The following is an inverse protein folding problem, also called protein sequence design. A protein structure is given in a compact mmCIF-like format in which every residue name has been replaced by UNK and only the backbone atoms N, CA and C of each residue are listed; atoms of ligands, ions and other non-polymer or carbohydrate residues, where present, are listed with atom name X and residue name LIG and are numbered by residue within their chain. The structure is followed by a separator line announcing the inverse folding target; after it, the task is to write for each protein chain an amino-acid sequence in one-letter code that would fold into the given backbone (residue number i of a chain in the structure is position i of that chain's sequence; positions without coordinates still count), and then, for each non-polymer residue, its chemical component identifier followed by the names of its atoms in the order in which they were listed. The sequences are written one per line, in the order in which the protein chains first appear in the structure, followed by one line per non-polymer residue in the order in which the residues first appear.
data_IF_010457692053
#
_entry.id   IF_010457692053
#
_cell.length_a   1.000
_cell.length_b   1.000
_cell.length_c   1.000
_cell.angle_alpha   90.00
_cell.angle_beta   90.00
_cell.angle_gamma   90.00
#
_symmetry.space_group_name_H-M   'P 1'
#
loop_
_entity.id
_entity.type
_entity.pdbx_description
1 polymer ?
#
# COMPACT_ATOMS: atom_id res chain seq x y z
N UNK A 1 -4.29 -5.78 -18.89
CA UNK A 1 -2.60 -5.42 -19.14
C UNK A 1 -2.76 -3.83 -18.25
N UNK A 2 -1.64 -4.38 -16.93
CA UNK A 2 -1.61 -3.39 -16.07
C UNK A 2 -1.25 -2.09 -16.28
N UNK A 3 -1.31 -0.96 -15.57
CA UNK A 3 -1.23 0.19 -15.35
C UNK A 3 -0.46 0.69 -13.85
N UNK A 4 -0.20 1.70 -14.20
CA UNK A 4 0.91 2.08 -12.73
C UNK A 4 0.37 3.78 -12.64
N UNK A 5 -0.42 4.07 -11.52
CA UNK A 5 -1.31 5.09 -11.19
C UNK A 5 -0.33 5.68 -9.85
N UNK A 6 0.48 7.21 -10.52
CA UNK A 6 1.36 7.44 -9.19
C UNK A 6 0.67 8.82 -9.14
N UNK A 7 -0.05 8.60 -7.47
CA UNK A 7 -1.33 9.44 -6.92
C UNK A 7 0.15 10.86 -5.93
N UNK A 8 1.17 10.18 -5.39
CA UNK A 8 2.61 10.91 -4.88
C UNK A 8 3.71 10.59 -5.51
N UNK A 9 4.28 11.54 -5.15
CA UNK A 9 5.94 11.49 -5.66
C UNK A 9 6.94 12.36 -4.41
N UNK A 10 6.26 12.78 -3.23
CA UNK A 10 6.52 13.21 -2.66
C UNK A 10 7.63 13.21 -1.66
N UNK A 11 8.20 13.26 -0.63
CA UNK A 11 9.10 12.93 0.60
C UNK A 11 8.00 13.70 2.03
N UNK A 12 8.64 13.07 2.95
CA UNK A 12 7.73 13.64 4.24
C UNK A 12 7.38 15.19 4.69
N UNK A 13 8.30 16.11 4.21
CA UNK A 13 8.26 17.66 4.20
C UNK A 13 7.60 18.09 2.97
N UNK A 14 7.17 17.45 1.87
CA UNK A 14 7.05 18.44 0.76
C UNK A 14 5.33 18.78 0.87
N UNK A 15 5.48 19.74 0.33
CA UNK A 15 4.04 20.89 0.57
C UNK A 15 4.07 21.29 -1.13
N UNK A 16 4.15 21.11 -2.27
CA UNK A 16 3.98 20.91 -3.42
C UNK A 16 3.20 19.74 -3.90
N UNK A 17 3.45 18.69 -3.80
CA UNK A 17 2.84 17.40 -4.07
C UNK A 17 2.40 16.38 -2.98
N UNK A 18 1.44 15.61 -3.12
CA UNK A 18 1.39 14.42 -2.13
C UNK A 18 2.39 13.65 -1.99
N UNK A 19 2.07 12.96 -0.78
CA UNK A 19 3.47 11.98 -0.51
C UNK A 19 3.58 10.65 -1.54
N UNK A 20 4.18 10.44 -1.12
CA UNK A 20 4.71 8.81 -2.16
C UNK A 20 3.64 7.84 -1.87
N UNK A 21 3.01 7.68 -3.09
CA UNK A 21 2.12 6.68 -2.82
C UNK A 21 1.68 6.54 -4.50
N UNK A 22 1.31 4.99 -4.70
CA UNK A 22 0.20 4.34 -5.85
C UNK A 22 -0.31 3.22 -5.95
N UNK A 23 -1.24 2.89 -7.35
CA UNK A 23 -1.23 1.58 -7.01
C UNK A 23 -1.12 1.30 -9.09
N UNK A 24 -0.74 -0.15 -9.06
CA UNK A 24 -1.24 -1.39 -10.13
C UNK A 24 -2.48 -1.60 -10.40
N UNK A 25 -2.84 -1.20 -11.53
CA UNK A 25 -4.36 -1.53 -12.05
C UNK A 25 -4.19 -2.85 -12.85
N UNK A 26 -4.86 -3.67 -12.38
CA UNK A 26 -5.29 -4.72 -13.41
C UNK A 26 -6.77 -5.15 -13.55
N UNK A 27 -7.17 -4.74 -15.09
CA UNK A 27 -8.90 -5.51 -14.90
C UNK A 27 -9.73 -4.68 -14.50
N UNK A 28 -9.40 -3.24 -14.27
CA UNK A 28 -10.55 -2.70 -13.49
C UNK A 28 -10.06 -2.60 -12.00
N UNK A 29 -9.36 -3.59 -11.40
CA UNK A 29 -9.11 -3.55 -9.86
C UNK A 29 -7.79 -3.00 -9.05
N UNK A 30 -7.61 -2.41 -7.95
CA UNK A 30 -6.08 -1.71 -7.67
C UNK A 30 -5.65 -2.49 -6.55
N UNK A 31 -4.03 -2.89 -7.06
CA UNK A 31 -3.41 -2.95 -5.43
C UNK A 31 -2.22 -1.70 -5.44
N UNK A 32 -3.09 -1.00 -3.88
CA UNK A 32 -2.24 0.02 -3.71
C UNK A 32 -1.17 0.23 -2.76
N UNK A 33 0.23 0.68 -2.84
CA UNK A 33 1.49 1.17 -2.04
C UNK A 33 1.10 2.29 -1.45
N UNK A 34 1.35 2.12 -0.09
CA UNK A 34 0.81 3.23 0.98
C UNK A 34 -0.39 4.05 0.41
N UNK A 35 -0.92 5.31 0.98
CA UNK A 35 -1.97 5.71 0.81
C UNK A 35 -1.30 7.59 1.60
N UNK A 36 0.10 7.87 1.98
CA UNK A 36 0.80 9.46 2.25
C UNK A 36 0.49 9.81 3.21
N UNK A 37 0.52 11.24 3.85
CA UNK A 37 0.06 11.54 5.21
C UNK A 37 -1.12 12.25 5.66
N UNK A 38 -1.96 11.67 4.85
CA UNK A 38 -3.45 12.14 5.17
C UNK A 38 -4.37 12.02 4.10
N UNK A 39 -5.64 12.90 4.69
CA UNK A 39 -6.90 12.89 3.65
C UNK A 39 -6.58 12.97 2.45
N UNK A 40 -5.42 13.95 1.73
CA UNK A 40 -5.12 13.84 0.51
C UNK A 40 -5.50 13.02 -0.45
N UNK A 41 -5.13 11.80 -0.30
CA UNK A 41 -5.29 11.10 -0.90
C UNK A 41 -6.36 10.79 -1.52
N UNK A 42 -7.70 11.05 -1.16
CA UNK A 42 -9.29 11.17 -0.85
C UNK A 42 -9.54 12.16 -2.66
N UNK A 43 -8.75 13.38 -2.72
CA UNK A 43 -9.14 13.77 -3.46
C UNK A 43 -8.29 13.60 -4.64
N UNK A 44 -6.95 13.08 -4.73
CA UNK A 44 -6.32 12.54 -5.68
C UNK A 44 -7.01 11.36 -6.32
N UNK A 45 -7.37 10.22 -5.69
CA UNK A 45 -8.90 8.96 -5.91
C UNK A 45 -9.52 9.59 -7.28
N UNK A 46 -10.10 10.64 -6.42
CA UNK A 46 -11.42 11.72 -6.83
C UNK A 46 -10.83 11.98 -8.51
N UNK A 47 -9.78 13.06 -8.53
CA UNK A 47 -9.30 13.54 -9.21
C UNK A 47 -8.86 13.02 -10.35
N UNK A 48 -8.15 11.31 -10.27
CA UNK A 48 -7.67 10.68 -11.02
C UNK A 48 -8.60 9.54 -11.72
N UNK A 49 -9.97 9.68 -11.59
CA UNK A 49 -11.56 9.19 -11.45
C UNK A 49 -11.21 7.36 -10.96
N UNK A 50 -10.23 7.07 -9.82
CA UNK A 50 -10.16 6.06 -9.05
C UNK A 50 -11.54 5.85 -8.32
N UNK A 51 -12.26 4.89 -8.68
CA UNK A 51 -13.30 4.00 -7.36
C UNK A 51 -12.77 3.32 -6.64
N UNK A 52 -12.95 3.81 -5.36
CA UNK A 52 -12.13 3.24 -4.47
C UNK A 52 -12.66 2.06 -3.86
N UNK A 53 -13.97 1.65 -4.47
CA UNK A 53 -14.51 0.24 -4.40
C UNK A 53 -13.68 -0.75 -5.22
N UNK A 54 -13.03 -0.34 -6.01
CA UNK A 54 -12.21 -1.33 -6.59
C UNK A 54 -10.61 -1.56 -6.49
N UNK A 55 -10.58 -0.79 -5.22
CA UNK A 55 -9.06 -0.84 -4.19
C UNK A 55 -9.52 -1.99 -2.97
N UNK A 56 -9.41 -3.69 -2.96
CA UNK A 56 -8.94 -4.40 -2.29
C UNK A 56 -7.94 -4.93 -2.07
N UNK A 57 -7.03 -4.62 -1.82
CA UNK A 57 -5.37 -4.58 -1.61
C UNK A 57 -4.63 -3.48 -1.58
N UNK A 58 -4.25 -3.16 -0.06
CA UNK A 58 -3.04 -2.32 -0.09
C UNK A 58 -2.06 -2.56 1.24
N UNK A 59 -0.96 -2.85 0.57
CA UNK A 59 0.10 -2.92 0.97
C UNK A 59 0.94 -1.39 1.56
N UNK A 60 1.55 -1.51 2.86
CA UNK A 60 1.61 -0.41 3.73
C UNK A 60 3.18 -0.82 3.91
N UNK A 61 4.14 0.13 3.60
CA UNK A 61 5.78 -0.29 3.28
C UNK A 61 6.09 0.10 5.11
N UNK A 62 5.98 0.69 5.50
CA UNK A 62 6.45 1.13 6.71
C UNK A 62 5.70 2.77 7.51
N UNK A 63 6.09 3.10 9.22
CA UNK A 63 5.38 3.74 9.93
C UNK A 63 5.19 4.89 9.92
N UNK A 64 6.21 5.48 8.90
CA UNK A 64 6.55 7.47 8.78
C UNK A 64 5.07 7.74 7.99
N UNK A 65 4.83 9.01 9.19
CA UNK A 65 3.51 9.60 8.87
C UNK A 65 2.88 9.69 7.67
N UNK A 66 4.04 10.05 6.56
CA UNK A 66 3.63 10.09 5.20
C UNK A 66 3.26 8.83 4.22
N UNK A 67 3.39 7.92 4.59
CA UNK A 67 3.18 6.73 4.60
C UNK A 67 1.58 5.95 4.80
N UNK A 68 1.66 5.88 6.17
CA UNK A 68 0.46 5.68 7.10
C UNK A 68 -0.36 6.07 7.89
N UNK A 69 -0.21 7.41 7.58
CA UNK A 69 -1.83 8.20 7.95
C UNK A 69 -2.96 8.13 7.24
N UNK A 70 -2.56 8.17 5.80
CA UNK A 70 -3.19 8.41 4.63
C UNK A 70 -4.29 6.63 4.67
N UNK A 71 -3.79 5.64 5.25
CA UNK A 71 -3.95 4.16 5.68
C UNK A 71 -5.30 4.76 6.63
N UNK A 72 -5.35 5.13 7.57
CA UNK A 72 -6.90 5.59 8.12
C UNK A 72 -8.30 6.34 7.48
N UNK A 73 -7.68 6.72 6.36
CA UNK A 73 -8.47 7.85 5.67
C UNK A 73 -9.37 6.75 4.93
N UNK A 74 -8.34 5.64 4.24
CA UNK A 74 -8.94 4.31 3.25
C UNK A 74 -9.55 3.74 3.93
N UNK A 75 -9.22 2.93 5.23
CA UNK A 75 -10.29 2.64 6.30
C UNK A 75 -11.63 2.78 6.44
N UNK A 76 -11.21 4.34 6.78
CA UNK A 76 -12.57 4.96 7.06
C UNK A 76 -13.75 4.94 5.66
N UNK A 77 -12.79 5.71 4.76
CA UNK A 77 -13.96 5.73 3.46
C UNK A 77 -14.08 4.08 2.64
N UNK A 78 -13.42 3.50 2.70
CA UNK A 78 -13.67 2.03 2.40
C UNK A 78 -14.43 1.12 3.46
N UNK A 79 -14.17 1.22 4.34
CA UNK A 79 -15.44 0.61 6.29
C UNK A 79 -16.56 1.40 5.88
N UNK A 80 -16.39 2.67 5.40
CA UNK A 80 -18.08 3.05 5.18
C UNK A 80 -18.87 3.00 4.00
N UNK A 81 -18.30 2.50 2.67
CA UNK A 81 -18.90 2.01 1.33
C UNK A 81 -19.37 0.21 2.03
N UNK A 82 -18.35 -0.22 2.68
CA UNK A 82 -18.70 -1.23 3.42
C UNK A 82 -19.92 -1.53 4.39
N UNK A 83 -20.14 -0.37 5.25
CA UNK A 83 -21.11 -0.70 5.67
C UNK A 83 -22.75 -0.45 5.27
N UNK A 84 -22.71 0.44 3.96
CA UNK A 84 -23.58 0.94 3.12
C UNK A 84 -23.91 -0.05 1.84
N UNK A 85 -23.44 -1.04 1.90
CA UNK A 85 -23.47 -1.85 1.13
C UNK A 85 -22.67 -2.04 -0.21
N UNK A 86 -22.53 -0.24 -0.32
CA UNK A 86 -21.36 -0.23 -2.09
C UNK A 86 -20.30 -0.92 -2.28
N UNK A 87 -19.42 -1.75 -1.44
CA UNK A 87 -18.09 -2.15 -1.40
C UNK A 87 -18.76 -3.29 -1.52
N UNK A 88 -18.34 -4.49 -2.03
CA UNK A 88 -17.95 -5.64 -1.96
C UNK A 88 -17.35 -6.77 -1.91
N UNK A 89 -17.00 -7.53 -1.32
CA UNK A 89 -15.53 -8.44 -0.69
C UNK A 89 -14.88 -8.25 0.58
N UNK A 90 -13.66 -8.23 0.35
CA UNK A 90 -12.82 -7.72 1.68
C UNK A 90 -11.30 -6.97 1.15
N UNK A 91 -11.27 -6.03 1.91
CA UNK A 91 -9.97 -4.68 2.07
C UNK A 91 -9.17 -5.69 2.79
N UNK A 92 -8.09 -5.67 2.52
CA UNK A 92 -6.55 -6.58 2.51
C UNK A 92 -5.65 -5.35 2.49
N UNK A 93 -4.93 -5.70 3.47
CA UNK A 93 -3.93 -4.46 4.49
C UNK A 93 -2.68 -5.72 4.79
N UNK A 94 -1.44 -5.13 3.63
CA UNK A 94 -0.53 -6.26 3.72
C UNK A 94 0.56 -5.59 4.36
N UNK A 95 1.49 -5.58 5.73
CA UNK A 95 2.72 -5.31 5.63
C UNK A 95 3.56 -6.54 6.85
N UNK A 96 4.43 -6.02 6.63
CA UNK A 96 5.32 -6.54 7.90
C UNK A 96 4.18 -6.72 9.64
N UNK A 97 4.87 -7.84 10.21
CA UNK A 97 3.92 -8.19 11.15
C UNK A 97 4.06 -7.29 12.43
N UNK A 98 5.13 -6.25 12.15
CA UNK A 98 5.13 -5.10 13.72
C UNK A 98 4.18 -4.22 13.46
N UNK A 99 3.89 -4.25 11.90
CA UNK A 99 2.91 -2.47 11.85
C UNK A 99 1.52 -2.98 11.66
N UNK A 100 1.34 -3.87 11.11
CA UNK A 100 -0.25 -4.05 11.24
C UNK A 100 -0.49 -3.63 12.62
N UNK A 101 -0.30 -4.02 14.17
CA UNK A 101 -0.67 -3.58 15.26
C UNK A 101 -0.84 -2.12 15.08
N UNK A 102 -0.10 -1.20 14.84
CA UNK A 102 0.20 0.30 14.70
C UNK A 102 -1.00 0.72 13.94
N UNK A 103 -0.83 0.15 12.69
CA UNK A 103 -2.61 0.46 11.97
C UNK A 103 -3.46 -0.01 12.46
N UNK A 104 -4.36 -0.86 13.36
CA UNK A 104 -4.87 -1.62 13.72
C UNK A 104 -5.31 -0.09 15.17
N UNK A 105 -4.20 0.01 15.62
CA UNK A 105 -4.33 1.21 16.82
C UNK A 105 -4.86 2.25 16.57
N UNK A 106 -4.08 2.92 15.55
CA UNK A 106 -4.01 3.98 14.72
C UNK A 106 -5.97 4.19 14.41
N UNK A 107 -6.38 3.35 14.11
CA UNK A 107 -7.63 2.84 13.64
C UNK A 107 -8.82 3.10 14.48
N UNK A 108 -8.27 2.30 15.75
CA UNK A 108 -9.23 2.31 16.58
C UNK A 108 -9.26 3.74 17.72
N UNK A 109 -8.21 4.00 17.64
CA UNK A 109 -8.21 5.57 18.23
C UNK A 109 -8.63 6.92 17.70
N UNK A 110 -9.35 6.84 16.09
CA UNK A 110 -9.33 8.02 15.45
C UNK A 110 -10.72 7.70 14.54
N UNK A 111 -10.95 6.34 14.88
CA UNK A 111 -12.14 6.33 14.04
C UNK A 111 -13.27 5.79 14.58
N UNK A 112 -14.75 5.45 14.31
CA UNK A 112 -15.86 5.41 15.05
C UNK A 112 -15.69 3.92 15.30
N UNK A 113 -16.28 3.13 16.63
CA UNK A 113 -16.51 1.72 16.72
C UNK A 113 -17.26 0.65 15.69
N UNK A 114 -17.94 1.45 15.08
CA UNK A 114 -19.10 0.56 13.78
C UNK A 114 -17.88 0.51 12.94
N UNK A 115 -16.92 0.80 12.58
CA UNK A 115 -15.75 1.47 11.99
C UNK A 115 -14.51 -0.05 11.60
N UNK A 116 -13.94 0.31 13.15
CA UNK A 116 -13.12 -0.44 13.99
C UNK A 116 -13.61 -2.08 13.79
N UNK A 117 -15.31 -2.54 14.17
CA UNK A 117 -15.37 -3.83 13.99
C UNK A 117 -15.48 -4.29 12.99
N UNK A 118 -15.17 -4.01 11.76
CA UNK A 118 -15.27 -4.35 10.53
C UNK A 118 -13.92 -5.00 10.53
N UNK A 119 -12.26 -4.06 11.24
CA UNK A 119 -11.10 -5.15 11.58
C UNK A 119 -11.02 -6.65 11.52
N UNK A 120 -10.78 -7.38 10.58
CA UNK A 120 -10.56 -8.80 11.45
C UNK A 120 -11.77 -9.43 10.99
N UNK A 121 -12.61 -9.10 10.13
CA UNK A 121 -13.64 -9.70 8.87
C UNK A 121 -13.60 -8.81 7.55
N UNK A 122 -14.33 -7.83 7.42
CA UNK A 122 -14.48 -7.37 6.07
C UNK A 122 -12.83 -6.40 5.55
N UNK A 123 -12.57 -5.71 7.04
CA UNK A 123 -10.67 -5.19 6.64
C UNK A 123 -10.00 -6.59 7.47
N UNK A 124 -9.30 -7.16 6.54
CA UNK A 124 -8.19 -8.20 6.99
C UNK A 124 -6.65 -7.62 6.91
N UNK A 125 -5.85 -7.66 8.17
CA UNK A 125 -5.05 -7.58 7.87
C UNK A 125 -3.87 -8.40 8.04
N UNK A 126 -2.61 -8.86 6.76
CA UNK A 126 -2.09 -9.70 6.58
C UNK A 126 -0.46 -9.68 6.70
N UNK A 127 -0.17 -9.99 7.82
CA UNK A 127 0.99 -10.41 7.84
C UNK A 127 2.06 -10.55 6.78
N UNK A 128 3.40 -10.04 6.29
CA UNK A 128 3.99 -10.72 5.38
C UNK A 128 5.58 -10.99 5.62
N UNK A 129 6.59 -11.55 5.11
CA UNK A 129 7.45 -12.12 5.76
C UNK A 129 8.41 -11.97 4.66
N UNK A 130 9.74 -11.65 4.74
CA UNK A 130 10.76 -11.49 3.98
C UNK A 130 10.93 -12.81 3.03
N UNK A 131 11.12 -12.85 1.59
CA UNK A 131 10.91 -13.31 0.60
C UNK A 131 9.62 -14.31 0.86
N UNK A 132 8.34 -13.74 1.14
CA UNK A 132 6.89 -15.00 0.81
C UNK A 132 6.23 -14.15 -0.34
N UNK A 133 5.75 -14.93 -0.89
CA UNK A 133 4.93 -14.72 -2.55
C UNK A 133 3.70 -15.23 -2.05
N UNK A 134 2.85 -14.17 -2.60
CA UNK A 134 1.31 -14.10 -2.77
C UNK A 134 0.80 -13.63 -4.31
N UNK A 135 -0.07 -14.06 -4.52
CA UNK A 135 -1.10 -14.08 -5.83
C UNK A 135 -1.89 -12.74 -5.58
N UNK A 136 -1.66 -11.62 -6.38
CA UNK A 136 -1.95 -10.33 -6.33
C UNK A 136 -2.99 -9.74 -7.14
N UNK A 137 -3.71 -9.67 -7.72
CA UNK A 137 -4.44 -9.67 -8.94
C UNK A 137 -3.72 -10.20 -9.85
N UNK A 138 -3.38 -11.50 -9.58
CA UNK A 138 -3.14 -12.31 -10.64
C UNK A 138 -1.63 -12.38 -11.01
N UNK A 139 -1.06 -11.38 -9.97
CA UNK A 139 0.36 -10.97 -10.24
C UNK A 139 0.91 -11.84 -9.23
N UNK A 140 2.24 -12.09 -9.47
CA UNK A 140 3.27 -13.20 -8.07
C UNK A 140 4.36 -11.98 -8.02
N UNK A 141 3.61 -11.60 -6.69
CA UNK A 141 4.09 -10.35 -5.71
C UNK A 141 4.94 -11.35 -4.75
N UNK A 142 6.69 -10.61 -4.31
CA UNK A 142 6.86 -11.23 -3.78
C UNK A 142 7.62 -9.76 -2.90
N UNK A 143 7.02 -10.10 -1.00
CA UNK A 143 7.71 -9.09 -0.11
C UNK A 143 9.75 -9.69 0.57
N UNK A 144 10.01 -7.97 0.54
CA UNK A 144 10.62 -8.34 0.97
C UNK A 144 11.26 -7.18 2.37
N UNK A 145 12.25 -7.76 3.18
CA UNK A 145 13.01 -6.82 4.24
C UNK A 145 13.62 -5.44 3.15
N UNK A 146 13.57 -4.92 3.30
CA UNK A 146 14.79 -3.61 3.00
C UNK A 146 15.95 -3.22 3.37
N UNK A 147 16.19 -3.86 4.74
CA UNK A 147 16.94 -3.77 5.73
C UNK A 147 17.40 -2.17 6.40
N UNK A 148 16.48 -1.21 6.33
CA UNK A 148 16.12 -0.12 6.62
C UNK A 148 16.44 0.12 8.23
N UNK A 149 17.43 1.19 8.51
CA UNK A 149 18.20 1.66 9.63
C UNK A 149 17.52 2.21 10.26
N UNK A 150 16.18 3.04 9.69
CA UNK A 150 15.64 3.83 10.46
C UNK A 150 14.25 3.12 11.21
N UNK A 151 13.28 2.96 10.08
CA UNK A 151 12.15 1.89 10.56
C UNK A 151 12.28 0.61 9.81
N UNK A 152 11.59 -0.24 10.58
CA UNK A 152 11.55 -1.54 9.49
C UNK A 152 10.72 -1.41 8.58
N UNK A 153 11.08 -1.30 7.49
CA UNK A 153 10.32 -1.29 5.64
C UNK A 153 10.06 -2.43 5.29
N UNK A 154 9.31 -2.82 4.32
CA UNK A 154 9.12 -3.91 3.31
C UNK A 154 8.72 -2.98 2.42
N UNK A 155 9.57 -3.89 0.96
CA UNK A 155 9.20 -3.57 -0.57
C UNK A 155 8.61 -4.83 -0.97
N UNK A 156 8.26 -4.74 -2.37
CA UNK A 156 8.03 -5.69 -3.22
C UNK A 156 8.28 -5.91 -4.31
N UNK A 157 8.52 -7.00 -5.18
CA UNK A 157 8.28 -7.16 -6.56
C UNK A 157 7.16 -7.86 -7.00
N UNK A 158 6.66 -7.10 -7.79
CA UNK A 158 5.18 -7.88 -8.73
C UNK A 158 6.27 -8.23 -10.01
N UNK A 159 5.48 -9.39 -10.23
CA UNK A 159 5.65 -10.49 -11.89
C UNK A 159 4.17 -9.39 -13.04
N UNK A 160 4.24 -8.79 -13.71
CA UNK A 160 3.42 -8.35 -14.75
C UNK A 160 2.80 -9.62 -15.90
N UNK A 161 1.71 -9.47 -16.25
CA UNK A 161 1.15 -10.16 -17.18
C UNK A 161 2.15 -10.81 -18.72
N UNK A 162 3.02 -9.28 -18.81
CA UNK A 162 4.27 -9.65 -20.17
C UNK A 162 5.03 -9.80 -19.53
N UNK A 163 5.58 -10.67 -18.12
CA UNK A 163 6.53 -10.80 -17.84
C UNK A 163 7.91 -9.73 -17.07
N UNK A 164 7.36 -8.27 -17.50
CA UNK A 164 8.30 -7.65 -16.67
C UNK A 164 7.72 -7.91 -15.04
N UNK A 165 8.82 -6.83 -14.23
CA UNK A 165 8.78 -7.12 -13.18
C UNK A 165 8.92 -5.33 -12.56
N UNK A 166 7.98 -5.09 -11.82
CA UNK A 166 7.89 -3.56 -11.02
C UNK A 166 8.40 -4.09 -9.88
N UNK A 167 9.66 -3.28 -9.08
CA UNK A 167 9.81 -3.42 -7.84
C UNK A 167 9.46 -1.93 -7.11
N UNK A 168 9.07 -2.30 -5.72
CA UNK A 168 9.38 -0.88 -4.88
C UNK A 168 10.07 -1.29 -3.71
N UNK A 169 10.79 -0.45 -3.64
CA UNK A 169 12.32 -0.26 -2.25
C UNK A 169 11.58 0.30 -1.28
N UNK A 170 10.94 0.71 -1.04
CA UNK A 170 10.31 2.27 -0.35
C UNK A 170 11.67 3.15 -0.66
N UNK A 171 11.50 4.12 0.87
CA UNK A 171 11.79 4.91 0.84
C UNK A 171 13.31 5.48 1.19
N UNK A 172 14.13 4.28 1.32
CA UNK A 172 15.93 3.99 1.93
C UNK A 172 16.73 3.99 0.70
N UNK A 173 17.72 4.21 0.77
CA UNK A 173 18.90 3.66 0.10
C UNK A 173 18.68 2.38 -0.26
N UNK A 174 19.24 2.27 -1.36
CA UNK A 174 19.84 0.75 -2.00
C UNK A 174 20.48 -0.33 -1.24
N UNK A 175 19.57 -1.71 -0.03
CA UNK A 175 20.91 -2.11 0.49
C UNK A 175 21.27 -3.74 -0.17
N UNK A 176 22.34 -4.10 -0.24
CA UNK A 176 22.92 -5.18 -1.00
C UNK A 176 22.28 -6.35 -0.98
N UNK A 177 21.74 -6.37 0.19
CA UNK A 177 20.44 -7.95 0.43
C UNK A 177 19.60 -7.92 -0.49
N UNK A 178 19.12 -6.57 -1.05
CA UNK A 178 17.83 -6.66 -1.77
C UNK A 178 18.14 -6.95 -2.89
N UNK A 179 19.46 -7.40 -3.18
CA UNK A 179 19.86 -7.63 -5.09
C UNK A 179 19.03 -8.87 -5.70
N UNK A 180 18.95 -9.95 -4.94
CA UNK A 180 18.07 -10.78 -5.69
C UNK A 180 16.60 -10.41 -5.90
N UNK A 181 15.79 -9.45 -5.59
CA UNK A 181 14.28 -9.21 -5.67
C UNK A 181 14.71 -8.15 -6.67
N UNK A 182 16.04 -7.65 -6.81
CA UNK A 182 15.55 -6.43 -8.11
C UNK A 182 16.85 -6.50 -9.01
N UNK A 183 17.08 -7.57 -9.44
CA UNK A 183 18.68 -7.57 -10.36
C UNK A 183 17.79 -7.71 -12.21
N UNK A 184 16.44 -8.01 -12.40
CA UNK A 184 15.85 -8.53 -13.31
C UNK A 184 14.99 -7.49 -13.07
N UNK A 185 14.85 -6.68 -12.55
CA UNK A 185 13.22 -5.53 -12.35
C UNK A 185 13.47 -4.94 -14.06
N UNK A 186 12.16 -4.43 -14.74
CA UNK A 186 12.37 -3.62 -15.22
C UNK A 186 12.03 -2.05 -15.40
N UNK A 187 11.07 -2.12 -14.13
CA UNK A 187 11.04 -0.55 -13.32
C UNK A 187 11.01 -0.78 -11.85
N UNK A 188 11.78 -0.05 -10.91
CA UNK A 188 11.71 0.21 -9.87
C UNK A 188 11.55 1.91 -9.41
N UNK A 189 10.58 1.64 -8.33
CA UNK A 189 10.50 2.75 -7.42
C UNK A 189 11.24 2.94 -6.75
N UNK A 190 12.44 3.69 -5.96
CA UNK A 190 12.59 4.15 -4.86
C UNK A 190 12.28 5.60 -4.56
N UNK A 191 12.36 5.76 -3.50
CA UNK A 191 11.59 7.27 -2.58
C UNK A 191 13.54 7.80 -2.42
N UNK A 192 14.56 8.70 -3.20
CA UNK A 192 15.60 8.91 -2.50
C UNK A 192 14.96 10.44 -1.62
N UNK A 193 15.99 10.19 -0.34
CA UNK A 193 15.86 11.31 0.50
C UNK A 193 15.79 12.76 -0.28
#
# INVERSE_FOLDING_TARGET
MEQLYVFGTGHAAVTRCYNTCFAVEKDGEFFMTDAGGGNGILRILQDMNVDMTHIHHIFVTHSHTDHILGIVWMVRFIGTRILNGSYEGQLHLYSHEDLLPAIETLCRLTLQEKLCRLIGDRIVLIPVSDGEQRQILGMDVTFFDIHSTKAKQFGFTAVLSDGRRLTCCGDEPFHPLCAPYVETVSYTHLTLP
#
